data_IF_266358572811
#
_entry.id   IF_266358572811
#
_cell.length_a   1.000
_cell.length_b   1.000
_cell.length_c   1.000
_cell.angle_alpha   90.00
_cell.angle_beta   90.00
_cell.angle_gamma   90.00
#
_symmetry.space_group_name_H-M   'P 1'
#
loop_
_entity.id
_entity.type
_entity.pdbx_description
1 polymer ?
#
# COMPACT_ATOMS: atom_id res chain seq x y z
N UNK A 1 5.94 17.70 -10.64
CA UNK A 1 5.39 16.47 -9.91
C UNK A 1 5.37 15.30 -10.14
N UNK A 2 6.11 14.41 -9.76
CA UNK A 2 5.60 13.01 -9.99
C UNK A 2 4.83 12.07 -10.22
N UNK A 3 3.70 12.79 -10.83
CA UNK A 3 2.67 11.59 -11.34
C UNK A 3 3.04 10.44 -10.45
N UNK A 4 2.31 9.72 -9.01
CA UNK A 4 2.10 8.47 -8.58
C UNK A 4 1.50 7.13 -9.03
N UNK A 5 1.27 7.64 -10.40
CA UNK A 5 0.60 6.85 -11.48
C UNK A 5 1.51 5.46 -12.54
N UNK A 6 3.17 5.33 -12.53
CA UNK A 6 3.87 4.74 -12.37
C UNK A 6 4.53 4.14 -10.95
N UNK A 7 4.73 4.57 -9.54
CA UNK A 7 4.74 4.28 -8.71
C UNK A 7 4.65 2.70 -8.19
N UNK A 8 5.32 1.84 -8.27
CA UNK A 8 4.83 0.28 -7.88
C UNK A 8 4.55 0.81 -6.25
N UNK A 9 2.98 0.18 -5.68
CA UNK A 9 3.30 0.45 -4.20
C UNK A 9 4.11 -0.55 -3.33
N UNK A 10 3.91 -1.70 -3.68
CA UNK A 10 5.12 -2.34 -2.75
C UNK A 10 6.87 -2.26 -3.23
N UNK A 11 6.78 -2.03 -5.07
CA UNK A 11 8.01 -2.75 -4.84
C UNK A 11 9.31 -0.91 -5.20
N UNK A 12 8.21 -0.40 -5.46
CA UNK A 12 9.27 1.28 -5.43
C UNK A 12 9.04 2.03 -3.98
N UNK A 13 10.42 2.68 -3.51
CA UNK A 13 10.55 3.68 -2.74
C UNK A 13 9.46 5.03 -2.39
N UNK A 14 8.79 4.75 -1.90
CA UNK A 14 7.76 6.16 -2.21
C UNK A 14 7.50 6.32 -0.45
N UNK A 15 7.32 5.55 0.08
CA UNK A 15 6.89 5.78 1.30
C UNK A 15 8.60 5.50 2.32
N UNK A 16 9.02 6.78 2.93
CA UNK A 16 10.40 6.24 3.67
C UNK A 16 11.75 5.81 2.74
N UNK A 17 12.25 5.25 3.27
CA UNK A 17 14.09 5.26 3.36
C UNK A 17 13.66 3.21 2.31
N UNK A 18 12.82 2.75 2.70
CA UNK A 18 12.54 1.38 2.09
C UNK A 18 11.16 1.01 1.34
N UNK A 19 11.31 0.11 0.70
CA UNK A 19 9.96 -0.10 -0.06
C UNK A 19 9.35 -1.13 0.52
N UNK A 20 7.59 -1.18 0.31
CA UNK A 20 6.88 -1.58 1.54
C UNK A 20 6.99 -2.89 1.44
N UNK A 21 7.57 -3.80 0.77
CA UNK A 21 7.94 -5.08 0.39
C UNK A 21 9.14 -5.07 1.09
N UNK A 22 10.19 -4.64 1.71
CA UNK A 22 11.25 -4.72 2.40
C UNK A 22 10.51 -5.07 4.30
N UNK A 23 9.73 -3.64 4.38
CA UNK A 23 9.68 -3.48 5.85
C UNK A 23 8.27 -5.33 6.22
N UNK A 24 7.55 -5.21 5.19
CA UNK A 24 6.66 -6.53 5.09
C UNK A 24 6.51 -7.32 4.06
N UNK A 25 7.34 -8.40 4.48
CA UNK A 25 7.80 -9.20 3.56
C UNK A 25 6.22 -10.23 3.58
N UNK A 26 6.05 -10.68 4.55
CA UNK A 26 4.81 -10.86 4.72
C UNK A 26 3.61 -10.57 4.15
N UNK A 27 2.82 -9.64 4.20
CA UNK A 27 1.95 -8.90 3.98
C UNK A 27 2.00 -8.43 1.97
N UNK A 28 3.96 -8.70 1.25
CA UNK A 28 3.74 -8.58 0.16
C UNK A 28 3.55 -10.15 -0.03
N UNK A 29 3.92 -11.14 0.45
CA UNK A 29 3.45 -12.55 -0.22
C UNK A 29 2.00 -12.90 -0.40
N UNK A 30 1.29 -12.14 0.59
CA UNK A 30 0.03 -12.44 0.36
C UNK A 30 -0.82 -11.22 -0.14
N UNK A 31 -0.32 -10.24 -0.43
CA UNK A 31 -1.07 -9.06 -1.23
C UNK A 31 -1.16 -9.81 -2.89
N UNK A 32 -2.48 -10.00 -3.20
CA UNK A 32 -2.53 -10.10 -5.12
C UNK A 32 -2.55 -8.68 -5.34
N UNK A 33 -2.25 -7.50 -5.12
CA UNK A 33 -2.10 -6.28 -5.79
C UNK A 33 -0.06 -5.77 -5.64
N UNK A 34 0.56 -6.96 -5.81
CA UNK A 34 1.92 -6.70 -5.77
C UNK A 34 2.69 -5.48 -6.98
N UNK A 35 1.88 -5.84 -8.08
CA UNK A 35 2.06 -4.76 -9.83
C UNK A 35 1.12 -3.54 -9.59
N UNK A 36 0.34 -3.10 -8.24
CA UNK A 36 -0.35 -2.11 -8.84
C UNK A 36 0.65 -1.06 -7.73
N UNK A 37 0.19 0.13 -9.17
CA UNK A 37 0.58 1.22 -8.61
C UNK A 37 -0.25 2.13 -7.14
N UNK A 38 0.48 3.22 -6.89
CA UNK A 38 -0.05 3.29 -5.42
C UNK A 38 -1.25 4.46 -6.02
N UNK A 39 -1.38 5.31 -7.02
CA UNK A 39 -2.51 5.68 -7.51
C UNK A 39 -3.96 4.51 -7.63
N UNK A 40 -3.54 3.35 -8.18
CA UNK A 40 -4.71 1.86 -7.83
C UNK A 40 -5.08 1.77 -6.73
N UNK A 41 -4.11 1.89 -5.92
CA UNK A 41 -4.12 1.52 -4.33
C UNK A 41 -5.30 2.68 -3.73
N UNK A 42 -5.02 4.03 -3.91
CA UNK A 42 -5.38 5.43 -3.30
C UNK A 42 -6.59 5.08 -3.98
N UNK A 43 -7.61 4.08 -4.82
CA UNK A 43 -8.93 4.58 -5.03
C UNK A 43 -9.81 4.22 -3.73
N UNK A 44 -9.95 5.44 -3.23
CA UNK A 44 -10.81 5.52 -2.26
C UNK A 44 -12.27 5.39 -2.63
N UNK A 45 -13.54 4.97 -2.62
CA UNK A 45 -14.37 4.49 -3.26
C UNK A 45 -15.61 5.78 -2.46
N UNK A 46 -15.42 7.04 -3.86
CA UNK A 46 -16.07 8.14 -3.50
C UNK A 46 -15.73 8.91 -2.07
N UNK A 47 -15.05 10.57 -2.71
CA UNK A 47 -15.02 11.15 -1.90
C UNK A 47 -14.48 11.67 -0.17
N UNK A 48 -14.06 9.84 0.47
CA UNK A 48 -12.85 9.92 1.50
C UNK A 48 -11.79 9.96 1.00
N UNK A 49 -10.77 11.44 0.66
CA UNK A 49 -9.44 11.00 0.64
C UNK A 49 -8.76 10.60 1.76
N UNK A 50 -8.08 9.09 1.47
CA UNK A 50 -7.53 8.28 2.37
C UNK A 50 -7.77 6.60 2.94
N UNK A 51 -8.77 6.50 1.74
CA UNK A 51 -9.03 4.73 1.89
C UNK A 51 -8.54 3.81 0.98
N UNK A 52 -7.01 3.06 1.67
CA UNK A 52 -6.05 2.75 1.12
C UNK A 52 -6.63 1.35 0.44
N UNK A 53 -7.08 0.85 -0.80
CA UNK A 53 -7.94 -0.61 -0.69
C UNK A 53 -6.39 -1.50 -0.98
N UNK A 54 -5.96 -1.87 -0.28
CA UNK A 54 -4.73 -3.06 -0.20
C UNK A 54 -5.04 -4.23 -0.81
N UNK A 55 -6.16 -4.67 -1.32
CA UNK A 55 -7.07 -6.06 -1.68
C UNK A 55 -6.28 -7.08 -1.09
N UNK A 56 -6.11 -7.32 0.10
CA UNK A 56 -5.21 -8.22 0.65
C UNK A 56 -6.61 -9.55 0.47
N UNK A 57 -5.88 -11.24 0.53
CA UNK A 57 -6.43 -12.19 0.33
C UNK A 57 -6.49 -12.23 1.52
N UNK A 58 -7.82 -11.70 2.28
CA UNK A 58 -7.99 -12.36 3.79
C UNK A 58 -7.57 -12.59 4.64
N UNK A 59 -6.22 -12.60 5.10
CA UNK A 59 -5.76 -13.41 5.87
C UNK A 59 -4.14 -12.65 6.40
N UNK A 60 -4.28 -11.53 6.16
CA UNK A 60 -3.23 -10.80 6.75
C UNK A 60 -3.41 -10.21 8.34
N UNK A 61 -2.30 -10.44 9.37
CA UNK A 61 -2.37 -10.30 10.57
C UNK A 61 -2.68 -8.80 10.60
N UNK A 62 -3.89 -8.63 11.22
CA UNK A 62 -4.94 -7.48 11.65
C UNK A 62 -3.77 -6.12 12.31
N UNK A 63 -2.79 -6.79 12.90
CA UNK A 63 -1.69 -5.77 13.29
C UNK A 63 -0.52 -4.74 12.34
N UNK A 64 -0.09 -6.32 11.12
CA UNK A 64 0.79 -5.56 10.11
C UNK A 64 -0.34 -4.79 9.27
N UNK A 65 -1.65 -5.07 9.06
CA UNK A 65 -2.41 -4.11 7.96
C UNK A 65 -2.42 -3.31 8.87
N UNK A 66 -2.74 -2.38 10.25
CA UNK A 66 -3.25 -1.50 10.90
C UNK A 66 -1.47 -1.04 10.91
N UNK A 67 -0.32 -1.43 10.94
CA UNK A 67 0.51 -0.34 10.88
C UNK A 67 0.88 0.17 9.56
N UNK A 68 0.29 -0.71 8.47
CA UNK A 68 0.43 -0.26 7.06
C UNK A 68 -0.69 1.11 7.15
N UNK A 69 -1.25 0.76 7.28
CA UNK A 69 -2.81 1.54 7.39
C UNK A 69 -2.33 3.48 8.10
N UNK A 70 -1.56 3.11 8.83
CA UNK A 70 -1.21 4.25 9.72
C UNK A 70 -0.21 5.20 9.00
N UNK A 71 1.27 4.22 8.37
CA UNK A 71 2.26 4.74 7.40
C UNK A 71 1.39 5.53 6.20
N UNK A 72 0.25 5.24 5.90
CA UNK A 72 -0.08 5.29 4.64
C UNK A 72 -1.09 6.26 4.94
N UNK A 73 -1.92 6.42 6.50
CA UNK A 73 -2.37 7.53 6.64
C UNK A 73 -1.74 8.98 7.17
N UNK A 74 -0.86 8.78 7.67
CA UNK A 74 0.35 9.61 7.60
C UNK A 74 1.04 10.25 6.51
N UNK A 75 0.49 9.84 5.04
CA UNK A 75 0.72 10.42 3.67
C UNK A 75 -0.19 11.19 3.53
#
# INVERSE_FOLDING_TARGET
>A
MADGTKVRFWKDQWIGQAPFCKKFPASYAESIAKQFIVAQMNMGTNQEEGAWNLNFSQRLYENEVSDMLLILNDF
#
